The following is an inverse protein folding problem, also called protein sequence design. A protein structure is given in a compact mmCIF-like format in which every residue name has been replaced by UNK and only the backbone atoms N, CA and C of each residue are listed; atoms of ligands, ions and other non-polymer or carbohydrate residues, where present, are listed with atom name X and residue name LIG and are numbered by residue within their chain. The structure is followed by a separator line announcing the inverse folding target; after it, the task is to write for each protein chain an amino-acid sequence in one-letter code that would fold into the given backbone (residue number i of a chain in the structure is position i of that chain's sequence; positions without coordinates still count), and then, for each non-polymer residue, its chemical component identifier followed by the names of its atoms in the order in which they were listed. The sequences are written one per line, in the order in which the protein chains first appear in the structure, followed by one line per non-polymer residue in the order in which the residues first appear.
data_IF_641959363849
#
_entry.id   IF_641959363849
#
_cell.length_a   1.000
_cell.length_b   1.000
_cell.length_c   1.000
_cell.angle_alpha   90.00
_cell.angle_beta   90.00
_cell.angle_gamma   90.00
#
_symmetry.space_group_name_H-M   'P 1'
#
loop_
_entity.id
_entity.type
_entity.pdbx_description
1 polymer ?
#
# COMPACT_ATOMS: atom_id res chain seq x y z
N UNK A 1 22.19 -6.19 14.95
CA UNK A 1 21.70 -8.28 14.52
C UNK A 1 22.98 -8.90 14.88
N UNK A 2 23.66 -9.62 13.70
CA UNK A 2 24.80 -10.38 13.58
C UNK A 2 25.66 -9.93 15.03
N UNK A 3 26.47 -9.01 15.46
CA UNK A 3 27.39 -8.44 16.09
C UNK A 3 26.97 -9.05 17.91
N UNK A 4 25.75 -8.37 17.76
CA UNK A 4 24.88 -8.65 19.40
C UNK A 4 24.35 -9.90 19.72
N UNK A 5 24.81 -11.00 18.68
CA UNK A 5 23.92 -12.60 18.34
C UNK A 5 22.09 -12.14 18.90
N UNK A 6 21.13 -11.29 18.20
CA UNK A 6 20.35 -10.40 19.01
C UNK A 6 18.90 -10.46 17.69
N UNK A 7 17.90 -10.53 17.74
CA UNK A 7 17.13 -9.92 16.79
C UNK A 7 17.06 -8.78 16.34
N UNK A 8 16.93 -8.21 15.21
CA UNK A 8 16.81 -6.57 15.39
C UNK A 8 15.63 -5.88 16.21
N UNK A 9 14.77 -7.08 16.17
CA UNK A 9 13.13 -6.43 17.16
C UNK A 9 13.22 -6.28 18.38
N UNK A 10 14.26 -7.39 18.82
CA UNK A 10 14.52 -7.33 20.51
C UNK A 10 15.20 -6.29 20.76
N UNK A 11 16.80 -6.04 19.71
CA UNK A 11 17.03 -5.04 20.27
C UNK A 11 16.43 -3.43 20.17
N UNK A 12 15.52 -3.38 19.39
CA UNK A 12 14.62 -2.14 19.28
C UNK A 12 13.65 -2.38 20.62
N UNK A 13 13.19 -3.37 21.45
CA UNK A 13 12.24 -3.87 22.43
C UNK A 13 11.29 -3.87 21.30
N UNK A 14 10.96 -4.60 20.23
CA UNK A 14 9.07 -4.51 19.22
C UNK A 14 9.15 -5.74 20.12
N UNK A 15 7.98 -6.32 20.35
CA UNK A 15 6.88 -7.02 20.36
C UNK A 15 6.41 -7.84 19.12
N UNK A 16 7.14 -9.39 19.06
CA UNK A 16 6.71 -9.93 17.87
C UNK A 16 4.88 -10.30 17.66
N UNK A 17 4.60 -10.73 18.67
CA UNK A 17 2.86 -10.85 18.64
C UNK A 17 1.93 -9.26 18.51
N UNK A 18 2.94 -8.35 18.04
CA UNK A 18 2.00 -7.25 18.02
C UNK A 18 2.44 -6.85 16.15
N UNK A 19 2.89 -7.64 15.46
CA UNK A 19 3.24 -7.35 13.92
C UNK A 19 1.54 -7.48 13.19
N UNK A 20 1.34 -6.63 12.55
CA UNK A 20 0.10 -6.69 11.37
C UNK A 20 0.63 -8.01 10.69
N UNK A 21 -1.11 -7.94 10.10
CA UNK A 21 -0.98 -9.24 8.88
C UNK A 21 -0.29 -8.65 7.95
N UNK A 22 0.48 -9.46 7.13
CA UNK A 22 0.96 -9.32 5.67
C UNK A 22 -0.09 -9.29 4.74
N UNK A 23 -0.10 -8.72 3.76
CA UNK A 23 -1.07 -8.68 2.46
C UNK A 23 -0.77 -9.68 1.51
N UNK A 24 -1.42 -10.33 0.86
CA UNK A 24 -1.10 -11.07 -0.70
C UNK A 24 -1.68 -10.69 -1.48
N UNK A 25 -0.52 -10.14 -2.59
CA UNK A 25 -0.37 -9.48 -3.54
C UNK A 25 -1.23 -9.92 -5.04
N UNK A 26 -1.68 -9.96 -5.33
CA UNK A 26 -2.45 -10.38 -6.97
C UNK A 26 -1.83 -9.51 -7.98
N UNK A 27 -1.36 -9.24 -8.58
CA UNK A 27 -0.97 -8.99 -10.11
C UNK A 27 -1.88 -8.88 -11.20
N UNK A 28 -2.07 -7.92 -11.97
CA UNK A 28 -2.58 -8.05 -13.17
C UNK A 28 -2.63 -9.18 -13.74
N UNK A 29 -3.59 -9.59 -14.06
CA UNK A 29 -3.87 -10.83 -14.98
C UNK A 29 -5.63 -11.26 -15.57
N UNK A 30 -5.78 -11.92 -16.22
CA UNK A 30 -7.43 -12.62 -16.81
C UNK A 30 -8.56 -12.42 -15.04
N UNK A 31 -9.23 -12.16 -14.95
CA UNK A 31 -10.26 -12.05 -13.72
C UNK A 31 -10.43 -13.25 -13.09
N UNK A 32 -10.61 -14.70 -14.30
CA UNK A 32 -10.71 -15.55 -13.92
C UNK A 32 -9.22 -16.33 -12.96
N UNK A 33 -7.65 -15.97 -13.78
CA UNK A 33 -6.71 -16.47 -12.60
C UNK A 33 -6.63 -15.79 -11.88
N UNK A 34 -7.20 -14.66 -11.45
CA UNK A 34 -6.99 -13.45 -10.10
C UNK A 34 -7.51 -14.64 -9.13
N UNK A 35 -8.79 -14.93 -9.58
CA UNK A 35 -9.80 -15.63 -8.50
C UNK A 35 -8.85 -16.89 -8.56
N UNK A 36 -8.77 -17.48 -9.20
CA UNK A 36 -7.61 -18.98 -8.93
C UNK A 36 -6.50 -18.94 -7.68
N UNK A 37 -5.56 -17.45 -8.39
CA UNK A 37 -4.89 -17.22 -7.12
C UNK A 37 -5.39 -16.95 -6.14
N UNK A 38 -6.46 -16.29 -5.63
CA UNK A 38 -7.09 -16.11 -4.45
C UNK A 38 -7.42 -17.37 -3.47
N UNK A 39 -8.05 -18.78 -4.37
CA UNK A 39 -8.65 -19.76 -3.81
C UNK A 39 -7.26 -20.77 -3.57
N UNK A 40 -6.35 -20.59 -4.29
CA UNK A 40 -5.04 -21.33 -4.47
C UNK A 40 -4.33 -20.92 -2.91
N UNK A 41 -4.84 -19.95 -2.10
CA UNK A 41 -3.98 -19.42 -0.84
C UNK A 41 -5.08 -17.95 -0.58
N UNK A 42 -6.18 -18.65 0.13
CA UNK A 42 -7.03 -18.13 1.13
C UNK A 42 -6.20 -17.26 2.19
N UNK A 43 -6.66 -15.65 2.18
CA UNK A 43 -5.71 -15.44 2.95
C UNK A 43 -6.31 -13.72 3.16
N UNK A 44 -6.26 -13.18 4.72
CA UNK A 44 -7.44 -12.24 5.65
C UNK A 44 -7.01 -10.92 4.84
N UNK A 45 -6.08 -11.00 3.68
CA UNK A 45 -6.06 -9.38 3.18
C UNK A 45 -5.51 -9.44 1.74
N UNK A 46 -5.70 -9.07 0.97
CA UNK A 46 -5.65 -8.89 -0.52
C UNK A 46 -4.91 -7.76 -1.09
N UNK A 47 -3.79 -7.27 -1.84
CA UNK A 47 -3.68 -6.44 -2.43
C UNK A 47 -3.66 -6.93 -4.09
N UNK A 48 -4.44 -5.91 -4.48
CA UNK A 48 -4.98 -6.05 -5.89
C UNK A 48 -4.63 -4.95 -7.04
N UNK A 49 -3.45 -5.32 -7.43
CA UNK A 49 -3.09 -4.50 -8.66
C UNK A 49 -4.29 -4.01 -9.28
N UNK A 50 -3.95 -2.75 -9.86
CA UNK A 50 -5.11 -2.39 -10.84
C UNK A 50 -4.60 -1.11 -11.75
N UNK A 51 -5.23 -0.56 -12.51
CA UNK A 51 -5.09 0.31 -13.39
C UNK A 51 -4.98 0.07 -14.99
N UNK A 52 -6.08 -0.91 -15.57
CA UNK A 52 -6.85 -1.05 -16.13
C UNK A 52 -8.07 -0.77 -16.53
N UNK A 53 -8.97 -0.55 -18.14
CA UNK A 53 -10.01 -0.29 -18.01
C UNK A 53 -10.79 -0.88 -17.36
N UNK A 54 -10.22 -2.34 -16.75
CA UNK A 54 -11.87 -3.93 -16.51
C UNK A 54 -11.58 -3.48 -14.91
N UNK A 55 -10.43 -2.85 -14.20
CA UNK A 55 -10.12 -2.11 -12.77
C UNK A 55 -11.98 -2.55 -12.13
N UNK A 56 -12.82 -2.09 -12.39
CA UNK A 56 -14.15 -2.26 -11.34
C UNK A 56 -14.95 -3.72 -11.93
N UNK A 57 -14.94 -4.15 -13.14
CA UNK A 57 -15.24 -5.28 -13.37
C UNK A 57 -14.89 -6.59 -12.70
N UNK A 58 -13.48 -6.05 -12.70
CA UNK A 58 -12.50 -7.18 -11.94
C UNK A 58 -13.11 -6.92 -10.58
N UNK A 59 -12.32 -5.98 -9.74
CA UNK A 59 -12.69 -6.03 -8.62
C UNK A 59 -14.06 -6.32 -7.77
N UNK A 60 -15.22 -6.71 -9.07
CA UNK A 60 -16.17 -6.52 -8.13
C UNK A 60 -16.62 -8.40 -8.33
N UNK A 61 -15.52 -8.80 -9.16
CA UNK A 61 -15.86 -10.12 -9.56
C UNK A 61 -14.85 -10.77 -8.47
N UNK A 62 -13.50 -10.18 -8.07
CA UNK A 62 -12.85 -10.65 -7.00
C UNK A 62 -13.64 -10.26 -5.51
N UNK A 63 -14.23 -9.60 -5.20
CA UNK A 63 -15.12 -9.28 -4.26
C UNK A 63 -15.92 -10.10 -3.80
N UNK A 64 -16.66 -10.79 -4.98
CA UNK A 64 -17.80 -11.82 -5.28
C UNK A 64 -17.29 -13.03 -4.40
N UNK A 65 -15.96 -13.37 -4.46
CA UNK A 65 -15.33 -14.81 -4.13
C UNK A 65 -14.68 -14.51 -2.37
N UNK A 66 -14.73 -13.08 -2.00
CA UNK A 66 -14.43 -13.59 -0.92
C UNK A 66 -14.87 -12.15 0.12
N UNK A 67 -14.71 -12.61 1.65
CA UNK A 67 -15.33 -11.10 2.51
C UNK A 67 -13.64 -10.93 3.35
N UNK A 68 -12.18 -11.15 2.89
CA UNK A 68 -10.99 -10.79 3.01
C UNK A 68 -11.08 -9.29 2.73
N UNK A 69 -10.22 -8.25 3.29
CA UNK A 69 -9.59 -7.54 3.24
C UNK A 69 -9.31 -7.02 2.12
N UNK A 70 -9.61 -5.82 0.88
CA UNK A 70 -9.12 -5.97 0.00
C UNK A 70 -8.61 -4.35 0.14
N UNK A 71 -7.11 -3.95 -0.25
CA UNK A 71 -6.61 -2.81 -0.95
C UNK A 71 -6.60 -3.33 -2.30
N UNK A 72 -6.03 -1.93 -3.10
CA UNK A 72 -5.77 -1.86 -4.01
C UNK A 72 -5.00 -0.97 -4.79
N UNK A 73 -3.94 -1.10 -5.41
CA UNK A 73 -2.64 -0.60 -5.85
C UNK A 73 -2.76 -0.28 -7.31
N UNK A 74 -2.84 1.20 -7.37
CA UNK A 74 -2.82 1.72 -8.56
C UNK A 74 -1.50 1.63 -9.33
N UNK A 75 -0.09 1.65 -9.12
CA UNK A 75 1.10 2.17 -9.14
C UNK A 75 0.83 3.54 -10.31
N UNK A 76 0.56 4.44 -9.53
CA UNK A 76 0.06 5.79 -10.10
C UNK A 76 -0.46 5.36 -12.10
N UNK A 77 -1.05 4.25 -12.19
CA UNK A 77 -1.96 4.22 -13.33
C UNK A 77 -3.36 5.04 -13.62
N UNK A 78 -4.01 5.71 -12.38
CA UNK A 78 -4.82 6.51 -12.94
C UNK A 78 -5.27 7.93 -12.73
N UNK A 79 -5.74 8.46 -13.93
CA UNK A 79 -5.23 10.10 -13.63
C UNK A 79 -6.58 10.33 -12.54
N UNK A 80 -6.65 11.48 -12.51
CA UNK A 80 -7.53 12.16 -11.65
C UNK A 80 -9.15 11.91 -11.82
N UNK A 81 -9.73 12.15 -12.59
CA UNK A 81 -11.20 11.83 -13.62
C UNK A 81 -11.54 10.28 -13.14
N UNK A 82 -10.44 9.35 -13.65
CA UNK A 82 -10.60 7.94 -13.31
C UNK A 82 -10.94 7.72 -11.74
N UNK A 83 -10.22 8.18 -11.08
CA UNK A 83 -9.89 7.73 -9.72
C UNK A 83 -10.94 8.49 -9.19
N UNK A 84 -11.58 9.22 -9.18
CA UNK A 84 -12.80 10.10 -8.63
C UNK A 84 -13.99 9.29 -9.24
N UNK A 85 -14.08 8.54 -10.57
CA UNK A 85 -15.07 7.94 -10.84
C UNK A 85 -15.20 6.36 -10.18
N UNK A 86 -13.64 6.00 -9.80
CA UNK A 86 -13.78 4.81 -9.15
C UNK A 86 -14.23 4.79 -7.69
N UNK A 87 -14.16 5.91 -7.27
CA UNK A 87 -14.16 5.81 -5.46
C UNK A 87 -15.40 5.59 -5.06
N UNK A 88 -16.78 6.00 -5.56
CA UNK A 88 -17.99 5.67 -4.83
C UNK A 88 -17.76 3.73 -5.02
N UNK A 89 -18.04 3.21 -5.95
CA UNK A 89 -17.63 1.84 -6.09
C UNK A 89 -16.67 1.38 -5.22
N UNK A 90 -15.53 1.93 -4.98
CA UNK A 90 -14.27 1.17 -4.17
C UNK A 90 -15.16 0.78 -2.56
N UNK A 91 -15.77 2.61 -2.26
CA UNK A 91 -16.30 2.16 -0.85
C UNK A 91 -17.35 1.02 -1.00
N UNK A 92 -18.10 1.03 -1.89
CA UNK A 92 -19.15 0.02 -2.10
C UNK A 92 -18.49 -1.25 -1.92
N UNK A 93 -17.37 -1.49 -2.14
CA UNK A 93 -16.20 -2.79 -2.53
C UNK A 93 -16.29 -3.11 -1.06
N UNK A 94 -15.92 -1.89 -0.28
CA UNK A 94 -15.52 -2.28 1.14
C UNK A 94 -13.59 -2.09 1.39
N UNK A 95 -13.51 -1.43 0.03
CA UNK A 95 -11.58 -1.07 -0.12
C UNK A 95 -11.02 -0.21 1.17
N UNK A 96 -10.09 -1.22 1.63
CA UNK A 96 -9.76 -0.81 3.24
C UNK A 96 -8.67 0.65 2.37
N UNK A 97 -7.76 0.83 1.48
CA UNK A 97 -6.80 1.66 1.09
C UNK A 97 -6.89 1.87 0.36
N UNK A 98 -6.43 2.88 -0.66
CA UNK A 98 -5.69 3.26 -2.08
C UNK A 98 -4.05 3.38 -2.11
N UNK A 99 -3.49 2.32 -2.55
CA UNK A 99 -1.75 2.69 -2.78
C UNK A 99 -2.11 3.52 -4.19
N UNK A 100 -1.09 4.70 -4.21
CA UNK A 100 -0.52 5.74 -4.99
C UNK A 100 -1.60 5.13 -6.57
N UNK A 101 -2.92 6.14 -6.51
CA UNK A 101 -3.74 6.27 -7.80
C UNK A 101 -2.78 6.77 -8.45
N UNK A 102 -2.20 7.85 -7.93
CA UNK A 102 -1.98 9.29 -9.37
C UNK A 102 -0.49 8.91 -9.62
N UNK A 103 -0.02 10.09 -10.42
CA UNK A 103 1.13 9.92 -10.91
C UNK A 103 2.17 10.74 -9.64
N UNK A 104 3.02 9.89 -9.09
CA UNK A 104 4.27 10.56 -7.93
C UNK A 104 4.16 12.03 -7.99
N UNK A 105 4.31 12.82 -9.43
CA UNK A 105 3.92 14.05 -8.90
C UNK A 105 3.03 14.82 -9.39
N UNK A 106 1.96 14.46 -9.13
CA UNK A 106 0.26 15.33 -9.74
C UNK A 106 0.05 15.43 -8.05
N UNK A 107 0.74 16.24 -7.26
CA UNK A 107 0.47 16.90 -6.25
C UNK A 107 -0.86 17.38 -6.35
N UNK A 108 -0.92 18.67 -7.16
CA UNK A 108 -2.47 19.22 -6.98
C UNK A 108 -4.00 18.28 -7.89
N UNK A 109 -3.83 17.41 -8.55
CA UNK A 109 -4.92 16.25 -8.61
C UNK A 109 -4.62 15.61 -7.40
N UNK A 110 -3.63 15.07 -6.21
CA UNK A 110 -3.81 14.41 -5.25
C UNK A 110 -4.80 14.97 -3.70
N UNK A 111 -4.66 16.26 -3.82
CA UNK A 111 -5.27 17.43 -3.24
C UNK A 111 -6.71 17.17 -3.20
N UNK A 112 -7.02 17.33 -4.71
CA UNK A 112 -8.24 17.13 -5.00
C UNK A 112 -8.47 15.75 -4.81
N UNK A 113 -8.36 14.69 -4.84
CA UNK A 113 -8.55 13.27 -5.12
C UNK A 113 -8.68 12.95 -3.16
N UNK A 114 -8.02 13.61 -2.38
CA UNK A 114 -7.69 13.32 -0.86
C UNK A 114 -8.85 13.98 -0.18
N UNK A 115 -9.02 15.40 -0.81
CA UNK A 115 -10.67 15.67 -0.21
C UNK A 115 -11.79 14.88 -0.70
N UNK A 116 -12.06 14.21 -1.52
CA UNK A 116 -13.10 13.81 -2.02
C UNK A 116 -13.06 12.43 -1.79
N UNK A 117 -11.72 11.78 -0.99
CA UNK A 117 -12.02 10.05 -0.85
C UNK A 117 -12.16 10.11 0.76
N UNK A 118 -13.24 9.17 0.92
CA UNK A 118 -13.30 8.36 2.51
C UNK A 118 -12.11 7.39 2.61
N UNK A 119 -12.06 6.88 1.35
CA UNK A 119 -10.72 5.91 1.32
C UNK A 119 -9.62 6.38 1.55
N UNK A 120 -8.55 5.84 2.60
CA UNK A 120 -7.26 6.36 3.08
C UNK A 120 -6.33 6.12 1.85
N UNK A 121 -5.42 7.45 1.62
CA UNK A 121 -4.63 7.41 0.50
C UNK A 121 -3.20 6.51 0.56
N UNK A 122 -2.49 6.17 0.16
CA UNK A 122 -0.98 6.17 0.36
C UNK A 122 0.24 6.08 -0.65
N UNK A 123 0.40 6.92 -0.30
CA UNK A 123 1.68 7.21 -0.69
C UNK A 123 2.90 6.38 -1.17
N UNK A 124 3.15 5.60 -2.27
CA UNK A 124 4.42 4.80 -2.54
C UNK A 124 5.33 5.44 -3.26
N UNK A 125 5.25 5.60 -4.51
CA UNK A 125 6.41 6.37 -5.54
C UNK A 125 6.52 7.62 -5.36
N UNK A 126 5.49 8.48 -4.90
CA UNK A 126 5.67 9.27 -4.40
C UNK A 126 6.46 9.81 -2.82
N UNK A 127 6.71 9.04 -2.05
CA UNK A 127 7.17 8.50 -1.03
C UNK A 127 8.45 7.66 -0.81
N UNK A 128 9.43 7.83 -1.60
CA UNK A 128 10.96 6.91 -1.54
C UNK A 128 11.90 7.14 -0.22
N UNK A 129 12.35 8.34 0.21
CA UNK A 129 13.12 9.03 0.57
C UNK A 129 12.65 9.41 2.07
N UNK A 130 13.57 9.87 3.13
CA UNK A 130 13.16 10.28 4.40
C UNK A 130 12.58 11.76 4.27
N UNK A 131 13.22 12.60 2.79
CA UNK A 131 12.67 13.87 2.82
C UNK A 131 11.23 14.26 2.16
N UNK A 132 11.01 13.32 1.81
CA UNK A 132 9.65 13.11 1.16
C UNK A 132 8.61 12.76 2.03
N UNK A 133 8.70 12.63 2.97
CA UNK A 133 7.54 12.43 4.00
C UNK A 133 6.74 13.14 4.33
N UNK A 134 7.51 14.49 4.97
CA UNK A 134 6.78 15.72 4.95
C UNK A 134 6.04 16.06 3.87
N UNK A 135 6.56 16.55 2.74
CA UNK A 135 5.99 16.72 1.58
C UNK A 135 4.59 15.44 1.51
N UNK A 136 4.78 14.23 1.67
CA UNK A 136 3.40 13.46 1.41
C UNK A 136 2.03 13.90 2.38
N UNK A 137 2.39 14.38 3.80
CA UNK A 137 1.23 14.24 4.64
C UNK A 137 0.36 15.49 4.11
N UNK A 138 0.54 16.58 3.58
CA UNK A 138 -0.61 17.13 3.17
C UNK A 138 -1.60 16.29 2.14
N UNK A 139 -1.28 15.46 1.61
CA UNK A 139 -1.56 15.06 0.01
C UNK A 139 -2.09 13.29 0.20
N UNK A 140 -1.77 12.79 0.90
CA UNK A 140 -1.75 10.99 1.53
C UNK A 140 -2.08 11.15 3.11
N UNK A 141 -2.87 9.56 3.52
CA UNK A 141 -3.53 9.43 4.85
C UNK A 141 -2.17 8.32 5.56
N UNK A 142 -1.67 8.07 4.28
CA UNK A 142 -0.10 7.41 4.97
C UNK A 142 0.78 7.22 3.80
N UNK A 143 2.02 6.06 4.19
CA UNK A 143 3.39 5.72 3.17
C UNK A 143 3.43 4.16 3.36
N UNK A 144 4.02 4.19 2.04
CA UNK A 144 4.53 2.86 2.01
C UNK A 144 5.82 2.90 2.02
N UNK A 145 6.47 2.38 3.06
CA UNK A 145 8.28 2.31 3.13
C UNK A 145 8.65 1.18 2.60
N UNK A 146 9.47 1.03 1.58
CA UNK A 146 10.15 -0.20 1.29
C UNK A 146 11.94 0.01 1.39
N UNK A 147 12.34 -0.92 1.91
CA UNK A 147 13.52 -0.82 2.96
C UNK A 147 14.77 -0.68 1.59
N UNK A 148 14.40 -1.04 0.02
CA UNK A 148 15.36 -1.20 -0.42
C UNK A 148 15.26 0.41 -1.45
N UNK A 149 13.77 0.97 -1.07
CA UNK A 149 13.86 2.24 -1.87
C UNK A 149 14.47 3.82 -0.79
N UNK A 150 14.36 3.16 0.17
CA UNK A 150 14.90 4.20 1.63
C UNK A 150 16.17 4.31 1.86
N UNK A 151 17.07 3.47 1.51
CA UNK A 151 18.47 2.70 2.02
C UNK A 151 19.02 2.56 2.90
N UNK A 152 17.42 1.31 3.49
CA UNK A 152 17.74 0.00 4.33
C UNK A 152 17.07 1.16 5.70
N UNK A 153 17.32 0.01 6.58
CA UNK A 153 16.73 0.25 7.79
C UNK A 153 16.66 0.99 8.76
N UNK A 154 17.57 1.68 9.02
CA UNK A 154 17.99 3.19 9.52
C UNK A 154 17.09 3.99 9.45
N UNK A 155 17.41 4.08 8.20
CA UNK A 155 16.18 5.15 7.10
C UNK A 155 14.72 5.00 7.05
N UNK A 156 14.47 3.85 7.33
CA UNK A 156 13.20 3.59 7.26
C UNK A 156 12.43 3.87 8.79
N UNK A 157 13.22 3.37 10.01
CA UNK A 157 12.76 3.85 10.86
C UNK A 157 12.68 5.44 11.27
N UNK A 158 13.86 6.11 10.82
CA UNK A 158 13.69 7.50 10.94
C UNK A 158 11.99 8.30 10.04
N UNK A 159 11.90 7.51 9.17
CA UNK A 159 10.38 7.89 8.14
C UNK A 159 9.06 7.35 8.90
N UNK A 160 9.16 5.91 9.98
CA UNK A 160 8.36 5.74 10.52
C UNK A 160 8.14 6.68 11.95
N UNK A 161 9.36 7.35 12.07
CA UNK A 161 8.97 8.16 13.72
C UNK A 161 8.36 9.83 12.89
N UNK A 162 8.85 10.23 11.76
CA UNK A 162 8.58 11.24 11.17
C UNK A 162 7.22 11.25 10.57
N UNK A 163 6.85 10.19 10.28
CA UNK A 163 5.49 9.90 9.47
C UNK A 163 4.00 9.63 10.78
N UNK A 164 4.76 8.82 11.52
CA UNK A 164 4.02 9.05 12.95
C UNK A 164 3.64 10.45 13.50
N UNK A 165 4.85 10.91 13.63
CA UNK A 165 4.45 12.70 14.06
C UNK A 165 3.80 14.05 13.61
N UNK A 166 3.76 13.47 12.14
CA UNK A 166 2.74 14.32 11.21
C UNK A 166 1.40 13.21 11.19
N UNK A 167 1.04 12.54 11.79
CA UNK A 167 -0.42 11.67 11.48
C UNK A 167 -0.66 10.98 10.97
N UNK A 168 0.46 10.74 9.80
CA UNK A 168 0.44 9.84 9.23
C UNK A 168 0.39 8.37 9.38
N UNK A 169 -0.81 7.46 8.40
CA UNK A 169 -0.44 5.60 8.46
C UNK A 169 0.99 5.55 7.83
N UNK A 170 2.00 4.05 8.57
CA UNK A 170 2.34 3.67 8.14
C UNK A 170 2.57 1.92 7.69
N UNK A 171 2.55 1.65 6.26
CA UNK A 171 2.99 0.39 5.87
C UNK A 171 4.48 0.17 5.67
N UNK A 172 4.96 -0.84 5.60
CA UNK A 172 5.76 -1.87 5.11
C UNK A 172 5.77 -2.60 3.90
N UNK A 173 6.43 -2.52 2.77
CA UNK A 173 6.23 -3.41 1.66
C UNK A 173 7.68 -3.37 1.09
N UNK A 174 7.47 -4.57 0.39
CA UNK A 174 8.62 -5.18 -0.31
C UNK A 174 8.94 -4.99 -2.22
N UNK A 175 9.96 -4.88 -2.53
CA UNK A 175 10.19 -5.16 -3.90
C UNK A 175 10.20 -6.51 -3.82
N UNK A 176 10.43 -6.91 -5.00
CA UNK A 176 10.93 -8.34 -5.75
C UNK A 176 12.73 -8.40 -5.04
N UNK A 177 12.11 -9.12 -3.94
CA UNK A 177 13.61 -9.57 -3.26
C UNK A 177 14.45 -10.98 -3.07
N UNK A 178 15.61 -10.62 -2.82
CA UNK A 178 15.91 -12.41 -2.14
C UNK A 178 15.72 -12.31 -1.04
N UNK A 179 15.57 -14.00 -0.53
CA UNK A 179 15.46 -14.69 0.56
C UNK A 179 16.54 -14.00 1.58
N UNK A 180 17.37 -13.21 1.62
CA UNK A 180 18.11 -12.33 2.64
C UNK A 180 17.95 -10.59 2.71
N UNK A 181 17.11 -10.29 1.39
CA UNK A 181 16.71 -8.65 1.48
C UNK A 181 15.61 -8.53 1.90
N UNK A 182 14.70 -10.32 2.24
CA UNK A 182 12.72 -9.89 2.55
C UNK A 182 13.37 -10.19 4.27
#
# INVERSE_FOLDING_TARGET
GKMLRMPLYKLWRGDATQLPNTDYTIGIDSTSRMIEKMKERPWPIYKIKVGTPEDLSMLRALRAETTARLRVDANAGWTLSQALELLPALEELGVELIEQPLAKDAWSDMEILRSASSIPLYADESCVFESDVEKCAPFFHGINIKLTKCSGITPARRMIRQARSLGLKVMVGSMNESTIGS
#
